data_IF_249906775177
#
_entry.id   IF_249906775177
#
_cell.length_a   1.000
_cell.length_b   1.000
_cell.length_c   1.000
_cell.angle_alpha   90.00
_cell.angle_beta   90.00
_cell.angle_gamma   90.00
#
_symmetry.space_group_name_H-M   'P 1'
#
loop_
_entity.id
_entity.type
_entity.pdbx_description
1 polymer ?
#
# COMPACT_ATOMS: atom_id res chain seq x y z
N UNK A 1 34.99 11.85 -60.38
CA UNK A 1 34.73 13.53 -59.76
C UNK A 1 34.40 13.22 -58.06
N UNK A 2 35.24 14.02 -57.51
CA UNK A 2 34.55 15.45 -56.80
C UNK A 2 33.89 14.65 -55.34
N UNK A 3 34.32 15.12 -54.11
CA UNK A 3 35.13 15.52 -53.62
C UNK A 3 35.53 15.26 -51.86
N UNK A 4 36.48 15.42 -51.71
CA UNK A 4 37.05 15.68 -50.43
C UNK A 4 36.29 16.30 -49.11
N UNK A 5 36.24 15.57 -48.04
CA UNK A 5 36.55 16.13 -46.61
C UNK A 5 36.21 15.03 -45.49
N UNK A 6 37.32 15.13 -44.66
CA UNK A 6 37.99 15.01 -43.70
C UNK A 6 37.11 16.09 -42.54
N UNK A 7 37.86 15.87 -41.17
CA UNK A 7 37.83 15.65 -39.95
C UNK A 7 36.58 15.27 -39.15
N UNK A 8 36.82 13.83 -38.72
CA UNK A 8 36.39 14.13 -37.00
C UNK A 8 37.34 15.38 -36.38
N UNK A 9 36.55 15.54 -35.08
CA UNK A 9 37.02 15.24 -33.95
C UNK A 9 35.83 15.00 -33.13
N UNK A 10 35.42 14.09 -32.32
CA UNK A 10 36.17 13.45 -31.03
C UNK A 10 36.26 15.13 -30.14
N UNK A 11 36.00 15.93 -29.70
CA UNK A 11 35.68 17.20 -29.19
C UNK A 11 34.41 17.60 -28.60
N UNK A 12 34.14 17.12 -27.85
CA UNK A 12 33.41 16.95 -26.36
C UNK A 12 33.85 16.65 -24.95
N UNK A 13 35.76 16.44 -24.87
CA UNK A 13 36.27 16.24 -23.68
C UNK A 13 37.09 16.66 -23.80
N UNK A 14 37.13 18.15 -23.51
CA UNK A 14 37.84 18.86 -23.00
C UNK A 14 37.54 20.53 -22.82
N UNK A 15 36.86 20.32 -21.63
CA UNK A 15 36.55 21.59 -21.15
C UNK A 15 36.68 21.07 -19.47
N UNK A 16 37.65 20.46 -19.32
CA UNK A 16 38.57 20.75 -18.14
C UNK A 16 39.28 21.64 -17.86
N UNK A 17 38.55 22.63 -16.46
CA UNK A 17 39.65 23.56 -15.59
C UNK A 17 39.25 25.37 -15.90
N UNK A 18 37.58 25.18 -15.28
CA UNK A 18 37.59 26.50 -14.65
C UNK A 18 36.38 26.63 -13.98
N UNK A 19 35.86 26.00 -12.83
CA UNK A 19 35.03 26.48 -11.85
C UNK A 19 33.47 26.03 -12.14
N UNK A 20 33.34 24.49 -11.79
CA UNK A 20 32.22 24.63 -10.77
C UNK A 20 32.48 23.24 -9.78
N UNK A 21 33.73 22.85 -9.67
CA UNK A 21 33.57 21.44 -8.60
C UNK A 21 32.73 21.84 -7.58
N UNK A 22 32.05 22.85 -6.89
CA UNK A 22 30.96 23.24 -6.08
C UNK A 22 29.74 22.45 -6.92
N UNK A 23 29.06 23.06 -7.97
CA UNK A 23 27.97 22.96 -8.36
C UNK A 23 28.10 21.16 -8.77
N UNK A 24 29.32 21.04 -8.97
CA UNK A 24 29.36 19.34 -9.29
C UNK A 24 28.94 18.34 -8.14
N UNK A 25 29.51 18.95 -7.27
CA UNK A 25 29.65 18.09 -5.72
C UNK A 25 28.50 18.55 -5.09
N UNK A 26 27.49 19.84 -5.14
CA UNK A 26 26.07 20.02 -5.11
C UNK A 26 25.37 19.49 -6.19
N UNK A 27 25.34 18.97 -6.65
CA UNK A 27 24.33 18.43 -7.68
C UNK A 27 24.40 16.93 -7.22
N UNK A 28 26.00 16.84 -6.90
CA UNK A 28 26.01 15.13 -6.57
C UNK A 28 25.58 15.02 -5.08
N UNK A 29 25.38 15.90 -3.93
CA UNK A 29 25.07 16.17 -3.04
C UNK A 29 23.74 15.97 -2.73
N UNK A 30 23.13 16.99 -3.90
CA UNK A 30 21.56 17.14 -3.90
C UNK A 30 21.29 15.52 -4.71
N UNK A 31 21.70 15.18 -5.58
CA UNK A 31 21.48 13.47 -6.01
C UNK A 31 21.42 12.84 -5.21
N UNK A 32 22.59 12.42 -4.05
CA UNK A 32 22.32 11.46 -3.05
C UNK A 32 21.30 11.61 -1.93
N UNK A 33 20.52 13.26 -1.85
CA UNK A 33 19.87 13.76 -0.67
C UNK A 33 18.46 13.20 -1.08
N UNK A 34 18.27 13.49 -2.53
CA UNK A 34 17.03 12.98 -3.13
C UNK A 34 17.14 11.50 -3.06
N UNK A 35 17.73 10.69 -3.37
CA UNK A 35 18.35 9.06 -3.04
C UNK A 35 17.74 8.48 -2.28
N UNK A 36 17.79 9.04 -0.95
CA UNK A 36 18.13 8.81 0.64
C UNK A 36 16.56 8.80 0.73
N UNK A 37 15.89 10.23 0.64
CA UNK A 37 14.33 10.13 0.78
C UNK A 37 13.53 9.78 -0.07
N UNK A 38 13.56 9.02 -1.66
CA UNK A 38 13.15 8.17 -2.21
C UNK A 38 13.38 7.02 -1.52
N UNK A 39 14.60 6.53 -0.60
CA UNK A 39 14.59 5.09 -0.22
C UNK A 39 13.34 5.45 1.21
N UNK A 40 13.62 6.33 1.94
CA UNK A 40 12.60 6.56 2.89
C UNK A 40 11.64 6.23 2.84
N UNK A 41 11.23 7.10 1.84
CA UNK A 41 9.65 7.44 1.31
C UNK A 41 8.80 5.50 0.84
N UNK A 42 10.27 4.67 0.01
CA UNK A 42 10.05 3.47 -0.29
C UNK A 42 9.90 2.33 1.36
N UNK A 43 10.89 2.40 1.67
CA UNK A 43 10.52 1.49 3.13
C UNK A 43 9.56 1.99 3.73
N UNK A 44 8.99 3.25 3.94
CA UNK A 44 7.44 3.54 4.89
C UNK A 44 6.55 3.48 4.09
N UNK A 45 6.50 3.08 2.69
CA UNK A 45 5.36 2.64 1.40
C UNK A 45 5.79 1.14 1.78
N UNK A 46 6.58 -0.02 1.76
CA UNK A 46 6.57 -1.17 2.15
C UNK A 46 6.13 -1.59 3.62
N UNK A 47 6.89 -0.57 4.66
CA UNK A 47 6.01 -1.06 5.72
C UNK A 47 4.37 -0.96 6.22
N UNK A 48 3.73 0.32 5.14
CA UNK A 48 2.25 0.47 5.19
C UNK A 48 1.55 -0.87 3.92
N UNK A 49 2.38 -1.39 3.62
CA UNK A 49 1.80 -1.96 1.74
C UNK A 49 1.16 -3.28 2.98
N UNK A 50 1.38 -4.08 4.13
CA UNK A 50 0.23 -4.91 4.52
C UNK A 50 -0.86 -4.33 4.84
N UNK A 51 -1.08 -3.29 5.81
CA UNK A 51 -2.32 -2.85 6.23
C UNK A 51 -3.57 -2.09 4.97
N UNK A 52 -2.55 -1.68 4.49
CA UNK A 52 -3.40 -1.20 3.02
C UNK A 52 -3.63 -1.87 2.43
N UNK A 53 -2.98 -3.52 1.76
CA UNK A 53 -3.56 -4.40 1.68
C UNK A 53 -4.74 -5.50 1.96
N UNK A 54 -5.16 -4.88 3.59
CA UNK A 54 -5.90 -5.66 4.19
C UNK A 54 -6.76 -4.80 4.48
N UNK A 55 -7.22 -3.26 4.54
CA UNK A 55 -8.11 -2.55 4.41
C UNK A 55 -8.45 -2.59 2.78
N UNK A 56 -8.15 -2.87 1.87
CA UNK A 56 -8.75 -3.46 0.78
C UNK A 56 -9.40 -4.60 0.36
N UNK A 57 -8.81 -5.31 0.83
CA UNK A 57 -9.15 -6.87 1.19
C UNK A 57 -10.53 -6.53 1.78
N UNK A 58 -10.57 -5.92 3.18
CA UNK A 58 -11.90 -6.03 4.04
C UNK A 58 -12.97 -5.20 2.96
N UNK A 59 -12.80 -4.15 2.29
CA UNK A 59 -13.31 -3.45 1.40
C UNK A 59 -14.15 -4.09 0.24
N UNK A 60 -13.38 -4.78 -0.03
CA UNK A 60 -13.66 -5.66 -1.64
C UNK A 60 -14.49 -7.12 -1.10
N UNK A 61 -14.56 -7.29 0.22
CA UNK A 61 -15.50 -8.06 1.06
C UNK A 61 -16.70 -7.30 1.87
N UNK A 62 -17.40 -6.12 1.64
CA UNK A 62 -17.46 -5.11 2.87
C UNK A 62 -18.79 -5.60 2.54
N UNK A 63 -19.78 -5.85 1.07
CA UNK A 63 -21.14 -6.42 1.05
C UNK A 63 -21.35 -7.56 2.02
N UNK A 64 -20.62 -8.99 1.54
CA UNK A 64 -20.48 -10.52 2.52
C UNK A 64 -20.51 -9.85 4.09
N UNK A 65 -19.12 -9.11 3.96
CA UNK A 65 -19.29 -8.79 5.38
C UNK A 65 -20.52 -8.17 6.33
N UNK A 66 -21.40 -7.16 5.72
CA UNK A 66 -22.38 -6.23 6.68
C UNK A 66 -23.67 -7.26 5.95
N UNK A 67 -23.68 -8.16 5.53
CA UNK A 67 -25.01 -8.67 5.21
C UNK A 67 -25.16 -9.39 6.86
N UNK A 68 -26.67 -10.05 6.83
CA UNK A 68 -26.36 -10.25 8.42
C UNK A 68 -26.09 -11.17 9.27
N UNK A 69 -25.85 -12.51 8.62
CA UNK A 69 -25.04 -13.48 9.62
C UNK A 69 -23.60 -13.27 9.90
N UNK A 70 -22.56 -12.34 8.70
CA UNK A 70 -21.34 -12.10 9.29
C UNK A 70 -21.67 -11.06 9.96
N UNK A 71 -22.37 -10.23 10.01
CA UNK A 71 -22.62 -8.75 10.66
C UNK A 71 -22.69 -9.18 12.05
N UNK A 72 -23.70 -10.07 12.43
CA UNK A 72 -24.19 -10.39 13.60
C UNK A 72 -22.67 -11.55 14.31
N UNK A 73 -22.28 -11.94 13.53
CA UNK A 73 -20.43 -12.28 14.53
C UNK A 73 -19.79 -11.74 14.32
N UNK A 74 -19.42 -10.46 13.30
CA UNK A 74 -18.27 -9.57 13.62
C UNK A 74 -18.34 -8.02 13.87
N UNK A 75 -19.83 -7.76 13.98
CA UNK A 75 -20.21 -6.71 13.81
C UNK A 75 -19.97 -5.51 12.86
N UNK A 76 -19.67 -6.20 11.39
CA UNK A 76 -19.92 -5.54 10.61
C UNK A 76 -18.19 -5.48 10.01
N UNK A 77 -18.32 -5.03 8.89
CA UNK A 77 -17.00 -4.31 8.36
C UNK A 77 -16.20 -3.04 8.65
N UNK A 78 -17.18 -2.55 9.77
CA UNK A 78 -16.27 -0.93 9.80
C UNK A 78 -14.87 -1.28 10.78
N UNK A 79 -15.10 -2.41 12.29
CA UNK A 79 -14.40 -2.39 12.81
C UNK A 79 -12.72 -2.69 12.57
N UNK A 80 -12.38 -3.56 11.41
CA UNK A 80 -11.21 -4.10 10.56
C UNK A 80 -10.99 -2.68 9.86
N UNK A 81 -11.71 -1.59 9.12
CA UNK A 81 -11.62 -0.61 8.73
C UNK A 81 -10.65 0.29 9.12
N UNK A 82 -11.23 0.59 10.99
CA UNK A 82 -10.98 1.50 11.96
C UNK A 82 -9.48 0.82 12.22
N UNK A 83 -9.33 -0.79 12.42
CA UNK A 83 -8.16 -1.15 12.93
C UNK A 83 -7.33 -0.60 11.92
N UNK A 84 -7.48 -0.93 10.23
CA UNK A 84 -6.03 -0.44 9.65
C UNK A 84 -6.27 0.61 9.44
N UNK A 85 -6.69 1.67 8.99
CA UNK A 85 -6.72 2.44 8.84
C UNK A 85 -6.18 3.79 10.12
N UNK A 86 -6.52 3.40 11.32
CA UNK A 86 -5.64 3.63 12.52
C UNK A 86 -3.97 3.51 12.66
N UNK A 87 -3.66 1.46 12.07
CA UNK A 87 -2.69 1.34 11.96
C UNK A 87 -1.37 2.17 10.71
N UNK A 88 -2.43 2.47 9.58
CA UNK A 88 -1.90 2.94 8.26
C UNK A 88 -1.62 4.72 9.18
N UNK A 89 -2.57 5.49 9.49
CA UNK A 89 -2.09 6.51 9.99
C UNK A 89 -1.51 6.69 11.23
N UNK A 90 -1.09 6.18 12.38
CA UNK A 90 -0.04 5.86 12.96
C UNK A 90 1.12 5.70 12.68
N UNK A 91 1.51 4.75 11.73
CA UNK A 91 2.70 4.50 11.36
C UNK A 91 3.46 5.27 10.04
N UNK A 92 2.38 6.01 9.45
CA UNK A 92 2.60 7.04 8.52
C UNK A 92 2.86 8.53 9.34
N UNK A 93 2.25 8.44 10.57
CA UNK A 93 2.30 9.79 11.30
C UNK A 93 2.28 11.31 10.47
N UNK A 94 3.12 11.74 10.67
CA UNK A 94 3.22 13.51 9.89
C UNK A 94 4.10 13.02 8.19
N UNK A 95 4.76 12.49 8.39
CA UNK A 95 5.40 11.76 6.93
C UNK A 95 4.80 12.21 5.72
N UNK A 96 4.77 12.41 5.00
CA UNK A 96 4.30 12.53 3.52
C UNK A 96 4.98 11.87 2.10
N UNK A 97 4.44 10.67 1.59
CA UNK A 97 5.00 10.46 0.40
C UNK A 97 4.56 11.21 -0.99
N UNK A 98 5.19 11.52 -1.90
CA UNK A 98 4.68 12.18 -2.70
C UNK A 98 3.95 11.50 -4.10
N UNK A 99 2.98 12.44 -4.34
CA UNK A 99 2.29 11.39 -5.43
C UNK A 99 2.78 11.03 -6.64
N UNK A 100 2.36 10.06 -6.97
CA UNK A 100 3.17 9.38 -8.62
C UNK A 100 2.39 8.94 -9.66
N UNK A 101 1.26 9.75 -10.40
CA UNK A 101 0.17 9.17 -10.72
C UNK A 101 0.27 8.53 -11.68
N UNK A 102 -0.84 7.52 -11.45
CA UNK A 102 -2.06 7.93 -10.57
C UNK A 102 -2.07 7.93 -9.33
N UNK A 103 -1.38 6.89 -8.84
CA UNK A 103 -0.97 7.38 -6.97
C UNK A 103 -1.26 8.91 -6.97
N UNK A 104 -2.02 9.04 -5.58
CA UNK A 104 -2.25 10.09 -5.14
C UNK A 104 -0.98 10.30 -3.70
N UNK A 105 -0.79 11.11 -3.68
CA UNK A 105 0.11 11.79 -1.94
C UNK A 105 -0.21 10.96 -0.99
N UNK A 106 0.60 9.72 -0.34
CA UNK A 106 0.09 9.45 1.20
C UNK A 106 0.73 10.41 1.84
N UNK A 107 -0.02 11.16 3.07
CA UNK A 107 -0.19 12.04 4.39
C UNK A 107 -1.49 12.04 4.70
N UNK A 108 -1.75 12.39 5.72
CA UNK A 108 -2.46 12.37 7.40
C UNK A 108 -3.55 13.30 6.09
N UNK A 109 -3.49 14.14 5.99
CA UNK A 109 -4.50 14.90 5.21
C UNK A 109 -4.83 14.43 3.84
N UNK A 110 -4.02 13.02 3.18
CA UNK A 110 -4.72 12.36 2.31
C UNK A 110 -5.13 11.48 2.64
N UNK A 111 -5.04 10.65 3.75
CA UNK A 111 -5.32 8.86 3.65
C UNK A 111 -6.78 8.36 2.98
N UNK A 112 -7.73 9.26 2.71
CA UNK A 112 -8.64 8.35 2.87
C UNK A 112 -8.66 8.73 1.35
N UNK A 113 -8.08 9.69 0.65
CA UNK A 113 -8.06 10.00 -1.07
C UNK A 113 -6.77 8.49 -1.33
N UNK A 114 -6.00 8.38 -0.65
CA UNK A 114 -4.84 7.57 -1.16
C UNK A 114 -5.74 5.87 -0.28
N UNK A 115 -6.21 6.07 0.64
CA UNK A 115 -7.07 4.54 0.66
C UNK A 115 -8.15 4.32 -0.79
N UNK A 116 -9.06 5.25 -0.96
CA UNK A 116 -9.72 4.72 -1.94
C UNK A 116 -9.07 4.42 -2.88
N UNK A 117 -7.73 5.44 -3.87
CA UNK A 117 -7.43 4.67 -4.70
C UNK A 117 -6.88 3.26 -4.77
N UNK A 118 -5.85 3.10 -3.19
CA UNK A 118 -5.17 1.82 -3.08
C UNK A 118 -6.35 0.37 -3.15
N UNK A 119 -7.62 0.86 -2.23
CA UNK A 119 -8.94 -0.06 -2.80
C UNK A 119 -9.03 -0.64 -3.76
N UNK A 120 -9.09 0.44 -5.13
CA UNK A 120 -9.50 0.11 -6.81
C UNK A 120 -7.75 -0.27 -7.16
N UNK A 121 -7.29 -0.39 -6.61
CA UNK A 121 -5.79 -0.59 -7.32
C UNK A 121 -5.64 -2.15 -6.86
N UNK A 122 -5.89 -2.33 -5.38
CA UNK A 122 -6.04 -3.92 -5.36
C UNK A 122 -7.26 -4.10 -5.79
N UNK A 123 -8.01 -4.03 -6.08
CA UNK A 123 -9.21 -5.09 -6.60
C UNK A 123 -9.10 -5.29 -8.05
N UNK A 124 -8.88 -4.33 -8.94
CA UNK A 124 -8.53 -4.24 -10.39
C UNK A 124 -7.22 -5.08 -10.36
N UNK A 125 -6.45 -5.30 -9.97
CA UNK A 125 -4.89 -6.00 -10.27
C UNK A 125 -4.63 -7.14 -9.58
N UNK A 126 -5.29 -7.27 -7.74
CA UNK A 126 -4.83 -8.65 -7.31
C UNK A 126 -6.08 -9.64 -7.20
N UNK A 127 -7.09 -8.73 -6.50
CA UNK A 127 -7.89 -9.47 -6.63
C UNK A 127 -9.19 -10.30 -7.16
N UNK A 128 -8.92 -9.38 -8.20
CA UNK A 128 -10.06 -9.59 -9.70
C UNK A 128 -9.23 -10.92 -10.69
N UNK A 129 -7.95 -10.09 -10.81
CA UNK A 129 -7.49 -10.68 -11.63
C UNK A 129 -6.32 -12.00 -11.59
N UNK A 130 -6.08 -12.10 -10.30
CA UNK A 130 -5.32 -12.89 -9.63
C UNK A 130 -6.08 -14.34 -9.12
N UNK A 131 -5.64 -15.27 -8.30
CA UNK A 131 -5.90 -16.32 -7.98
C UNK A 131 -6.79 -16.37 -6.97
N UNK A 132 -8.07 -16.33 -7.18
CA UNK A 132 -9.03 -16.23 -6.40
C UNK A 132 -9.31 -17.22 -4.73
N UNK A 133 -8.48 -18.27 -4.49
CA UNK A 133 -8.30 -19.05 -3.27
C UNK A 133 -7.11 -17.91 -3.16
N UNK A 134 -6.17 -17.70 -3.30
CA UNK A 134 -4.99 -16.68 -2.76
C UNK A 134 -5.72 -15.46 -2.52
N UNK A 135 -6.84 -14.72 -3.11
CA UNK A 135 -7.62 -13.59 -2.51
C UNK A 135 -8.61 -13.42 -1.36
N UNK A 136 -9.00 -14.74 -1.36
CA UNK A 136 -9.75 -15.40 0.00
C UNK A 136 -9.06 -15.81 1.09
N UNK A 137 -7.82 -16.37 1.00
CA UNK A 137 -6.70 -16.51 2.07
C UNK A 137 -6.09 -15.23 2.12
N UNK A 138 -5.71 -14.04 1.54
CA UNK A 138 -5.84 -12.73 2.28
C UNK A 138 -6.28 -12.22 2.82
N UNK A 139 -7.60 -12.44 2.47
CA UNK A 139 -9.21 -11.67 3.13
C UNK A 139 -9.70 -12.02 4.36
N UNK A 140 -9.03 -13.58 4.46
CA UNK A 140 -8.82 -14.75 5.81
C UNK A 140 -7.96 -14.26 6.23
N UNK A 141 -6.59 -14.10 6.42
CA UNK A 141 -5.82 -13.63 7.09
C UNK A 141 -6.06 -11.82 7.74
N UNK A 142 -6.42 -11.40 6.88
CA UNK A 142 -6.93 -9.71 7.42
C UNK A 142 -8.15 -9.82 8.31
N UNK A 143 -9.21 -10.67 8.26
CA UNK A 143 -10.09 -10.62 9.50
C UNK A 143 -9.90 -11.58 10.44
N UNK A 144 -9.04 -11.94 10.37
CA UNK A 144 -8.10 -13.01 11.71
C UNK A 144 -7.30 -12.00 12.18
N UNK A 145 -6.44 -11.14 11.92
CA UNK A 145 -5.36 -9.96 12.59
C UNK A 145 -6.41 -8.89 12.58
N UNK A 146 -7.63 -8.55 12.37
CA UNK A 146 -8.03 -7.22 12.75
C UNK A 146 -9.14 -7.63 14.10
N UNK A 147 -9.86 -8.98 13.78
CA UNK A 147 -10.48 -9.65 14.89
C UNK A 147 -9.74 -9.61 16.30
N UNK A 148 -8.59 -10.19 16.14
CA UNK A 148 -7.21 -10.68 17.25
C UNK A 148 -6.44 -9.25 18.46
N UNK A 149 -6.29 -7.97 17.10
CA UNK A 149 -5.63 -6.65 18.01
C UNK A 149 -6.17 -5.42 17.43
N UNK A 150 -7.66 -6.02 16.88
CA UNK A 150 -8.40 -4.96 16.77
C UNK A 150 -9.40 -4.12 18.08
N UNK A 151 -10.55 -3.49 17.89
CA UNK A 151 -11.19 -2.92 19.15
C UNK A 151 -12.57 -3.18 18.72
N UNK A 152 -13.23 -4.35 17.71
CA UNK A 152 -14.54 -4.48 17.41
C UNK A 152 -15.13 -5.75 18.31
N UNK A 153 -16.67 -5.95 18.06
CA UNK A 153 -17.08 -7.45 19.03
C UNK A 153 -16.06 -8.64 19.34
N UNK A 154 -15.34 -8.74 18.60
CA UNK A 154 -14.59 -9.70 18.33
C UNK A 154 -13.15 -9.98 19.07
N UNK A 155 -12.70 -8.62 19.79
CA UNK A 155 -11.93 -8.51 19.83
C UNK A 155 -11.99 -8.29 21.55
N UNK A 156 -13.20 -8.39 22.09
CA UNK A 156 -13.86 -8.30 23.74
C UNK A 156 -14.54 -9.66 23.66
N UNK A 157 -13.93 -11.11 22.64
CA UNK A 157 -13.97 -12.47 23.09
C UNK A 157 -13.13 -12.92 23.58
N UNK A 158 -13.18 -14.25 24.26
CA UNK A 158 -12.08 -15.26 24.65
C UNK A 158 -11.49 -15.42 23.57
N UNK A 159 -10.51 -16.28 23.79
CA UNK A 159 -9.48 -16.74 22.46
C UNK A 159 -10.50 -17.85 21.57
N UNK A 160 -11.19 -18.60 21.84
CA UNK A 160 -11.83 -19.90 21.91
C UNK A 160 -12.58 -19.62 20.90
N UNK A 161 -13.69 -18.40 21.52
CA UNK A 161 -15.17 -18.18 20.82
C UNK A 161 -14.16 -17.28 19.83
N UNK A 162 -13.56 -16.26 19.82
CA UNK A 162 -12.95 -15.63 18.49
C UNK A 162 -12.49 -16.80 17.69
N UNK A 163 -11.19 -17.69 17.61
CA UNK A 163 -11.20 -18.79 16.72
C UNK A 163 -12.21 -19.00 16.21
N UNK A 164 -13.25 -19.48 16.83
CA UNK A 164 -14.41 -20.66 16.15
C UNK A 164 -15.50 -19.34 15.57
N UNK A 165 -15.76 -17.95 15.92
CA UNK A 165 -16.26 -16.92 15.06
C UNK A 165 -15.38 -16.54 13.82
N UNK A 166 -14.64 -16.74 13.76
CA UNK A 166 -13.15 -16.69 12.58
C UNK A 166 -13.65 -17.77 11.38
N UNK A 167 -13.33 -18.65 12.07
CA UNK A 167 -13.81 -20.17 11.45
C UNK A 167 -15.42 -20.32 10.53
N UNK A 168 -16.20 -19.94 11.39
CA UNK A 168 -17.82 -19.44 10.55
C UNK A 168 -17.29 -18.28 9.88
N UNK A 169 -16.57 -17.42 10.15
CA UNK A 169 -16.52 -16.11 9.07
C UNK A 169 -15.90 -16.74 7.48
N UNK A 170 -14.78 -17.59 7.86
CA UNK A 170 -14.44 -17.88 6.76
C UNK A 170 -15.05 -19.14 6.08
N UNK A 171 -15.78 -19.73 6.27
CA UNK A 171 -16.65 -20.90 5.89
C UNK A 171 -17.96 -20.09 5.02
N UNK A 172 -18.45 -19.07 6.10
CA UNK A 172 -19.50 -18.38 5.08
C UNK A 172 -18.82 -17.18 3.69
N UNK A 173 -17.94 -17.11 3.90
CA UNK A 173 -17.14 -15.99 3.21
C UNK A 173 -16.50 -17.14 1.82
N UNK A 174 -16.64 -18.62 1.79
CA UNK A 174 -15.72 -19.32 0.80
C UNK A 174 -17.29 -19.78 0.20
N UNK A 175 -18.38 -20.19 0.78
CA UNK A 175 -19.52 -20.21 0.31
C UNK A 175 -19.98 -18.66 -0.69
N UNK A 176 -20.41 -17.56 0.09
CA UNK A 176 -20.54 -16.48 -0.69
C UNK A 176 -19.62 -15.85 -1.20
N UNK A 177 -18.86 -16.37 -1.88
CA UNK A 177 -18.11 -15.70 -2.30
C UNK A 177 -17.49 -16.30 -3.61
N UNK A 178 -17.88 -17.93 -3.64
CA UNK A 178 -17.81 -19.00 -4.58
C UNK A 178 -19.01 -18.75 -5.96
#
# INVERSE_FOLDING_TARGET
>A
MKHIAILAPLALLALAGCGDNGAQENAAAEAKARAAEARKAQDLQDALALNVRCYAAVKWQERLLNSPVPRNIAGGTQPFLDYYRGMIEKKLGDQVIPADPPKPELSKANLDAYLDWAVKDQIDNNFTKGDRAQAHATVTTCLQSGAEFGTGPMAKLDPATRLGKIQQLRALLAELGA
#
